data_IF_778772894670
#
_entry.id   IF_778772894670
#
_cell.length_a   1.000
_cell.length_b   1.000
_cell.length_c   1.000
_cell.angle_alpha   90.00
_cell.angle_beta   90.00
_cell.angle_gamma   90.00
#
_symmetry.space_group_name_H-M   'P 1'
#
loop_
_entity.id
_entity.type
_entity.pdbx_description
1 polymer ?
#
# COMPACT_ATOMS: atom_id res chain seq x y z
N UNK A 1 5.07 -0.58 4.63
CA UNK A 1 6.53 -0.85 3.59
C UNK A 1 6.92 -0.01 2.76
N UNK A 2 8.29 0.88 3.06
CA UNK A 2 8.51 1.62 2.12
C UNK A 2 9.57 2.57 2.39
N UNK A 3 9.95 3.42 2.26
CA UNK A 3 10.85 4.69 2.66
C UNK A 3 10.45 5.82 3.34
N UNK A 4 10.73 6.24 4.79
CA UNK A 4 10.62 6.74 5.55
C UNK A 4 10.46 8.48 5.21
N UNK A 5 9.84 8.57 4.60
CA UNK A 5 9.46 9.88 4.20
C UNK A 5 8.10 10.54 4.42
N UNK A 6 7.85 12.04 4.43
CA UNK A 6 7.11 12.91 4.32
C UNK A 6 6.07 12.49 3.22
N UNK A 7 6.12 12.34 2.10
CA UNK A 7 6.11 11.84 0.96
C UNK A 7 5.05 10.47 0.79
N UNK A 8 5.38 9.78 2.12
CA UNK A 8 4.55 8.41 1.83
C UNK A 8 3.34 8.98 2.95
N UNK A 9 2.82 9.56 3.18
CA UNK A 9 1.92 10.09 4.13
C UNK A 9 2.03 9.24 5.50
N UNK A 10 3.12 9.01 6.30
CA UNK A 10 3.00 8.17 7.33
C UNK A 10 2.46 9.09 8.55
N UNK A 11 2.45 10.41 8.51
CA UNK A 11 1.41 11.37 9.20
C UNK A 11 0.00 11.09 9.17
N UNK A 12 -0.89 10.95 7.81
CA UNK A 12 -2.03 10.75 7.93
C UNK A 12 -2.22 9.57 8.20
N UNK A 13 -1.42 8.57 7.98
CA UNK A 13 -1.69 7.39 8.46
C UNK A 13 -1.94 7.52 10.18
N UNK A 14 -0.86 7.78 10.55
CA UNK A 14 -0.80 7.88 12.27
C UNK A 14 -1.96 8.67 12.81
N UNK A 15 -2.41 9.62 12.24
CA UNK A 15 -3.70 10.51 12.54
C UNK A 15 -4.71 9.12 12.35
N UNK A 16 -4.67 8.86 11.56
CA UNK A 16 -6.10 7.60 11.14
C UNK A 16 -6.08 6.39 12.41
N UNK A 17 -5.01 6.23 12.96
CA UNK A 17 -4.50 4.84 13.71
C UNK A 17 -4.90 5.51 14.97
N UNK A 18 -4.50 7.00 15.41
CA UNK A 18 -5.34 7.77 16.63
C UNK A 18 -6.76 7.94 16.74
N UNK A 19 -7.81 7.93 15.49
CA UNK A 19 -8.73 7.92 15.13
C UNK A 19 -9.82 6.89 15.79
N UNK A 20 -8.82 5.59 14.93
CA UNK A 20 -9.46 4.10 15.11
C UNK A 20 -9.38 3.80 16.87
N UNK A 21 -8.14 3.75 17.60
CA UNK A 21 -7.70 3.38 18.37
C UNK A 21 -8.80 3.69 19.82
N UNK A 22 -9.56 4.67 19.61
CA UNK A 22 -10.61 5.27 20.89
C UNK A 22 -11.74 4.12 19.79
N UNK A 23 -12.08 3.10 19.07
CA UNK A 23 -12.95 3.03 18.99
C UNK A 23 -12.50 1.15 19.49
N UNK A 24 -14.18 0.82 20.52
CA UNK A 24 -13.54 -0.36 21.03
C UNK A 24 -13.60 -1.56 20.37
N UNK A 25 -13.86 -2.04 18.90
CA UNK A 25 -13.96 -2.52 18.24
C UNK A 25 -12.35 -2.94 18.09
N UNK A 26 -11.57 -2.20 17.87
CA UNK A 26 -10.46 -1.95 16.98
C UNK A 26 -8.96 -2.12 17.96
N UNK A 27 -9.37 -2.25 19.41
CA UNK A 27 -8.67 -2.78 20.67
C UNK A 27 -7.68 -3.71 20.54
N UNK A 28 -7.44 -4.18 18.87
CA UNK A 28 -6.62 -5.66 19.17
C UNK A 28 -5.51 -5.49 17.59
N UNK A 29 -5.26 -4.32 17.04
CA UNK A 29 -5.15 -3.96 15.39
C UNK A 29 -3.44 -3.42 15.89
N UNK A 30 -2.48 -4.30 15.28
CA UNK A 30 -1.32 -3.51 15.13
C UNK A 30 -0.56 -2.87 13.81
N UNK A 31 -0.04 -1.97 13.95
CA UNK A 31 0.10 -1.24 12.51
C UNK A 31 1.82 -1.48 12.32
N UNK A 32 1.90 -2.46 11.42
CA UNK A 32 3.82 -2.24 10.95
C UNK A 32 4.06 -1.37 10.07
N UNK A 33 5.12 -0.78 10.42
CA UNK A 33 5.34 -0.10 9.94
C UNK A 33 7.32 -0.28 9.63
N UNK A 34 7.24 -0.57 8.60
CA UNK A 34 8.74 -1.20 7.34
C UNK A 34 9.25 -0.69 6.91
N UNK A 35 10.85 -0.05 7.00
CA UNK A 35 11.80 0.84 5.82
C UNK A 35 12.85 1.26 6.21
N UNK A 36 13.04 1.90 5.61
CA UNK A 36 14.73 2.66 4.93
C UNK A 36 14.05 4.30 5.74
N UNK A 37 14.84 4.95 6.27
CA UNK A 37 15.18 6.17 6.80
C UNK A 37 15.56 7.02 6.04
N UNK A 38 15.06 7.96 4.96
CA UNK A 38 14.97 9.32 4.38
C UNK A 38 14.57 10.08 5.00
N UNK A 39 15.56 11.11 6.41
CA UNK A 39 15.27 11.79 6.96
C UNK A 39 13.74 12.19 7.58
N UNK A 40 13.03 11.35 8.12
CA UNK A 40 11.49 11.24 8.79
C UNK A 40 11.36 10.12 9.96
N UNK A 41 12.60 9.50 10.13
CA UNK A 41 12.00 8.37 11.50
C UNK A 41 11.85 9.44 12.62
N UNK A 42 12.55 10.20 12.77
CA UNK A 42 12.27 11.01 14.97
C UNK A 42 11.41 11.90 14.50
N UNK A 43 10.93 12.69 13.41
CA UNK A 43 9.37 13.09 13.30
C UNK A 43 8.57 12.19 13.93
N UNK A 44 8.63 11.08 12.70
CA UNK A 44 7.69 9.70 12.91
C UNK A 44 7.51 9.05 14.66
N UNK A 45 8.63 8.75 14.83
CA UNK A 45 8.40 8.39 16.63
C UNK A 45 8.04 9.56 17.66
N UNK A 46 8.49 10.59 17.12
CA UNK A 46 7.70 11.90 18.25
C UNK A 46 6.05 11.54 18.23
N UNK A 47 6.16 11.81 16.69
CA UNK A 47 4.16 11.44 16.51
C UNK A 47 3.81 10.44 17.40
N UNK A 48 4.14 9.29 16.73
CA UNK A 48 3.61 8.10 17.77
C UNK A 48 3.56 8.04 19.29
N UNK A 49 4.66 8.76 19.59
CA UNK A 49 4.52 9.35 20.85
C UNK A 49 3.43 10.43 22.03
N UNK A 50 3.16 11.15 21.15
CA UNK A 50 2.55 12.32 21.13
C UNK A 50 1.25 11.59 21.17
N UNK A 51 0.50 11.00 20.42
CA UNK A 51 -0.12 10.09 19.84
C UNK A 51 -0.72 8.94 20.68
N UNK A 52 0.29 8.74 21.74
CA UNK A 52 0.20 7.59 22.63
C UNK A 52 0.02 6.42 21.82
N UNK A 53 0.46 5.95 20.68
CA UNK A 53 0.34 4.63 19.98
C UNK A 53 1.75 3.85 20.12
N UNK A 54 2.24 3.93 21.05
CA UNK A 54 3.52 2.97 21.35
C UNK A 54 2.82 1.33 21.72
N UNK A 55 2.03 0.86 22.09
CA UNK A 55 1.07 -0.33 21.84
C UNK A 55 0.57 -0.69 20.73
N UNK A 56 0.18 -0.21 19.77
CA UNK A 56 -0.34 0.06 18.72
C UNK A 56 0.32 -0.22 16.89
N UNK A 57 1.57 0.25 17.47
CA UNK A 57 2.52 0.99 16.41
C UNK A 57 4.01 0.02 16.77
N UNK A 58 4.29 -0.91 15.57
CA UNK A 58 6.01 -1.52 15.65
C UNK A 58 6.56 -0.84 14.02
N UNK A 59 7.62 -0.37 14.62
CA UNK A 59 8.24 0.11 13.71
C UNK A 59 9.61 -0.39 13.48
N UNK A 60 9.99 -1.01 12.15
CA UNK A 60 11.20 -1.92 11.48
C UNK A 60 11.99 -1.22 10.89
N UNK A 61 13.34 -0.74 11.51
CA UNK A 61 14.30 -0.49 10.26
C UNK A 61 15.06 -1.18 9.42
N UNK A 62 15.22 -0.90 8.33
CA UNK A 62 16.17 -1.72 7.85
C UNK A 62 16.04 -2.87 7.52
N UNK A 63 14.29 -3.58 7.25
CA UNK A 63 14.06 -4.51 7.76
C UNK A 63 14.42 -5.78 6.49
N UNK A 64 15.23 -7.24 6.66
CA UNK A 64 15.87 -7.91 5.89
C UNK A 64 14.55 -8.58 4.84
N UNK A 65 14.85 -8.91 3.59
CA UNK A 65 13.58 -9.14 2.50
C UNK A 65 12.68 -10.27 3.39
N UNK A 66 12.98 -11.17 4.00
CA UNK A 66 12.21 -12.21 4.49
C UNK A 66 11.57 -11.25 5.38
N UNK A 67 11.88 -10.68 5.89
CA UNK A 67 10.72 -10.44 7.30
C UNK A 67 9.88 -9.66 6.59
N UNK A 68 10.18 -8.91 5.63
CA UNK A 68 9.10 -8.13 4.44
C UNK A 68 8.13 -8.56 3.97
N UNK A 69 8.09 -9.92 3.73
CA UNK A 69 7.81 -11.28 2.88
C UNK A 69 6.39 -11.90 4.02
N UNK A 70 7.10 -12.22 5.35
CA UNK A 70 6.52 -12.71 6.27
C UNK A 70 5.21 -11.56 6.67
N UNK A 71 5.94 -9.63 7.13
CA UNK A 71 4.91 -8.82 7.19
C UNK A 71 3.33 -9.00 6.16
N UNK A 72 3.61 -9.31 4.94
CA UNK A 72 2.89 -9.28 4.01
C UNK A 72 2.36 -10.64 4.61
N UNK A 73 2.33 -12.23 4.47
CA UNK A 73 1.66 -13.21 4.61
C UNK A 73 1.01 -12.50 5.76
N UNK A 74 1.36 -12.18 7.21
CA UNK A 74 0.41 -11.98 8.31
C UNK A 74 -0.43 -11.10 8.45
N UNK A 75 -0.14 -9.96 7.30
CA UNK A 75 -0.97 -8.64 7.60
C UNK A 75 -2.51 -9.00 6.89
N UNK A 76 -3.60 -8.12 7.63
CA UNK A 76 -4.77 -8.25 6.67
C UNK A 76 -5.01 -7.52 5.20
N UNK A 77 -4.49 -6.39 5.04
CA UNK A 77 -4.29 -5.87 4.26
C UNK A 77 -2.93 -4.96 4.53
N UNK A 78 -2.52 -4.15 3.01
CA UNK A 78 -1.28 -2.81 2.70
C UNK A 78 -2.14 -1.29 2.96
N UNK A 79 -1.76 -0.62 3.61
CA UNK A 79 -2.34 0.45 3.84
C UNK A 79 -1.11 1.53 2.99
N UNK A 80 -1.10 2.31 1.84
CA UNK A 80 -0.12 2.79 1.63
C UNK A 80 -0.44 4.43 1.28
N UNK A 81 -0.69 5.44 1.92
CA UNK A 81 -1.55 6.73 2.17
C UNK A 81 -0.81 8.07 1.37
N UNK A 82 -0.02 7.45 0.57
CA UNK A 82 1.47 8.62 0.00
C UNK A 82 0.58 9.61 -0.85
N UNK A 83 1.39 10.49 -0.93
CA UNK A 83 0.98 12.28 -1.10
C UNK A 83 1.24 12.28 -2.90
N UNK A 84 2.32 11.25 -3.51
CA UNK A 84 3.13 11.11 -4.51
C UNK A 84 3.70 9.97 -4.60
N UNK A 85 3.17 9.01 -6.39
CA UNK A 85 3.49 8.19 -6.93
C UNK A 85 3.44 8.02 -8.22
N UNK A 86 4.82 7.73 -8.73
CA UNK A 86 4.15 7.30 -10.01
C UNK A 86 3.96 5.85 -10.53
N UNK A 87 4.83 4.96 -9.95
CA UNK A 87 4.72 3.66 -9.89
C UNK A 87 4.52 2.74 -8.72
N UNK A 88 3.87 2.66 -8.23
CA UNK A 88 4.51 1.93 -6.80
C UNK A 88 4.41 0.37 -7.05
N UNK A 89 5.69 -0.25 -6.30
CA UNK A 89 5.68 -1.45 -6.40
C UNK A 89 4.96 -2.44 -5.13
N UNK A 90 4.71 -1.75 -3.81
CA UNK A 90 4.44 -1.76 -2.90
C UNK A 90 2.83 -2.69 -3.24
N UNK A 91 2.07 -2.19 -3.78
CA UNK A 91 0.69 -2.34 -4.18
C UNK A 91 0.77 -3.88 -4.60
N UNK A 92 1.78 -4.34 -5.40
CA UNK A 92 1.83 -5.12 -6.87
C UNK A 92 2.42 -6.39 -5.95
N UNK A 93 3.27 -6.07 -4.84
CA UNK A 93 4.08 -6.81 -3.91
C UNK A 93 2.87 -7.56 -2.83
N UNK A 94 1.87 -6.67 -2.19
CA UNK A 94 0.98 -7.09 -1.30
C UNK A 94 0.18 -7.61 -1.65
N UNK A 95 -0.45 -7.68 -3.30
CA UNK A 95 -1.43 -8.26 -4.07
C UNK A 95 -1.22 -9.50 -4.26
N UNK A 96 0.03 -10.05 -4.85
CA UNK A 96 1.27 -10.53 -4.56
C UNK A 96 1.03 -12.24 -3.71
N UNK A 97 0.31 -11.55 -2.32
CA UNK A 97 0.32 -12.33 -0.84
C UNK A 97 -1.95 -12.18 -0.93
N UNK A 98 -2.06 -11.83 -1.95
CA UNK A 98 -3.65 -11.74 -2.00
C UNK A 98 -4.37 -10.86 -0.75
N UNK A 99 -3.49 -9.62 -0.71
CA UNK A 99 -3.07 -8.40 0.25
C UNK A 99 -4.44 -7.84 -0.10
N UNK A 100 -5.60 -6.81 -0.21
CA UNK A 100 -5.96 -5.56 -0.88
C UNK A 100 -5.18 -4.41 -0.25
N UNK A 101 -5.14 -3.27 -0.68
CA UNK A 101 -4.21 -2.40 -0.56
C UNK A 101 -5.28 -0.69 -0.24
N UNK A 102 -5.47 -0.35 0.71
CA UNK A 102 -6.03 1.21 0.78
C UNK A 102 -4.70 2.36 0.51
N UNK A 103 -4.89 3.33 -0.44
CA UNK A 103 -4.32 3.83 -0.99
C UNK A 103 -4.96 5.42 -1.22
N UNK A 104 -4.21 6.20 -2.05
CA UNK A 104 -4.53 7.51 -2.17
C UNK A 104 -4.96 7.55 -3.66
N UNK A 105 -5.99 8.63 -4.20
CA UNK A 105 -6.45 9.37 -5.58
C UNK A 105 -5.14 9.95 -5.97
N UNK A 106 -4.01 9.86 -5.99
CA UNK A 106 -3.16 10.71 -5.80
C UNK A 106 -2.06 9.75 -7.32
N UNK A 107 -1.90 10.64 -8.02
CA UNK A 107 -0.70 10.40 -9.36
C UNK A 107 -0.98 9.06 -9.75
N UNK A 108 0.15 8.26 -9.63
CA UNK A 108 -0.18 7.17 -10.40
C UNK A 108 -0.37 5.55 -9.86
N UNK A 109 -1.11 5.99 -8.63
CA UNK A 109 -1.14 5.01 -7.45
C UNK A 109 -2.97 4.23 -8.73
N UNK A 110 -3.83 5.19 -9.08
CA UNK A 110 -5.05 4.68 -9.56
C UNK A 110 -4.80 3.90 -10.39
N UNK A 111 -3.71 3.46 -11.53
CA UNK A 111 -3.38 2.96 -12.34
C UNK A 111 -3.48 1.26 -12.09
N UNK A 112 -2.75 1.22 -10.56
CA UNK A 112 -2.21 0.19 -9.70
C UNK A 112 -3.27 -0.27 -9.02
N UNK A 113 -3.90 0.06 -8.39
CA UNK A 113 -4.74 0.05 -7.26
C UNK A 113 -6.53 0.79 -7.54
N UNK A 114 -7.13 0.03 -8.03
CA UNK A 114 -8.54 0.85 -8.64
C UNK A 114 -9.69 -0.04 -7.50
N UNK A 115 -10.05 1.39 -7.08
CA UNK A 115 -10.71 1.85 -5.97
C UNK A 115 -12.05 0.77 -6.33
N UNK A 116 -12.56 0.18 -4.83
CA UNK A 116 -13.52 -1.25 -4.91
C UNK A 116 -13.50 -2.24 -5.57
N UNK A 117 -12.26 -2.19 -6.52
CA UNK A 117 -11.94 -3.71 -7.57
C UNK A 117 -10.63 -4.22 -6.67
N UNK A 118 -9.71 -3.84 -6.57
CA UNK A 118 -8.59 -4.73 -5.68
C UNK A 118 -8.47 -3.88 -4.39
N UNK A 119 -8.56 -2.98 -4.29
CA UNK A 119 -8.19 -2.50 -3.14
C UNK A 119 -9.35 -0.53 -3.02
N UNK A 120 -9.02 0.12 -1.60
CA UNK A 120 -9.76 1.13 -1.70
C UNK A 120 -9.23 2.37 -1.99
N UNK A 121 -9.41 3.72 -2.83
CA UNK A 121 -8.83 4.91 -2.45
C UNK A 121 -9.60 6.02 -1.84
N UNK A 122 -8.80 6.61 -1.06
CA UNK A 122 -9.03 7.75 -0.38
C UNK A 122 -8.23 9.07 -1.02
N UNK A 123 -8.80 10.20 -0.33
CA UNK A 123 -7.96 11.40 -0.58
C UNK A 123 -7.13 11.53 0.07
N UNK A 124 -5.66 12.35 -0.65
CA UNK A 124 -4.71 12.20 0.09
C UNK A 124 -4.81 13.08 1.10
N UNK A 125 -3.95 13.09 2.76
CA UNK A 125 -4.20 14.40 3.36
C UNK A 125 -5.44 13.41 4.69
N UNK A 126 -6.35 13.07 4.14
CA UNK A 126 -7.53 12.92 4.84
C UNK A 126 -7.38 11.44 5.65
N UNK A 127 -6.61 11.85 6.86
CA UNK A 127 -6.78 10.88 7.95
C UNK A 127 -8.28 10.28 8.69
N UNK A 128 -9.34 10.89 8.56
CA UNK A 128 -10.99 10.74 7.98
C UNK A 128 -11.70 9.94 7.63
N UNK A 129 -11.15 9.81 6.29
CA UNK A 129 -11.21 8.83 5.22
C UNK A 129 -10.55 7.96 4.94
N UNK A 130 -9.04 8.41 5.91
CA UNK A 130 -8.37 6.79 6.14
C UNK A 130 -8.87 5.88 6.28
N UNK A 131 -9.23 6.34 8.23
CA UNK A 131 -9.58 5.55 9.15
C UNK A 131 -11.17 4.93 9.11
N UNK A 132 -12.07 5.65 8.12
CA UNK A 132 -13.09 4.82 7.58
C UNK A 132 -12.87 3.53 6.68
N UNK A 133 -12.15 3.76 5.79
CA UNK A 133 -11.41 2.55 4.61
C UNK A 133 -10.70 1.44 5.30
N UNK A 134 -9.93 2.29 6.54
CA UNK A 134 -9.19 0.82 7.65
C UNK A 134 -10.05 0.04 8.49
N UNK A 135 -11.61 0.87 9.04
CA UNK A 135 -12.48 -0.15 9.80
C UNK A 135 -13.55 -1.13 8.91
N UNK A 136 -13.55 0.03 7.79
CA UNK A 136 -14.34 -1.29 6.46
C UNK A 136 -13.41 -2.38 6.28
N UNK A 137 -12.21 -2.47 5.79
CA UNK A 137 -11.69 -3.66 5.42
C UNK A 137 -11.45 -4.72 7.12
N UNK A 138 -11.31 -3.98 8.47
CA UNK A 138 -11.08 -4.85 9.30
C UNK A 138 -12.03 -5.36 9.69
N UNK A 139 -13.28 -4.32 9.66
CA UNK A 139 -14.97 -5.67 9.82
C UNK A 139 -15.38 -6.60 8.47
N UNK A 140 -15.38 -6.19 7.87
CA UNK A 140 -15.40 -7.21 6.16
C UNK A 140 -14.72 -7.66 5.88
N UNK A 141 -14.56 -9.28 6.16
CA UNK A 141 -13.44 -9.95 5.85
C UNK A 141 -14.15 -10.42 4.65
N UNK A 142 -14.67 -10.51 4.23
CA UNK A 142 -15.35 -10.75 2.43
C UNK A 142 -15.30 -10.25 1.61
N UNK A 143 -15.27 -8.77 1.78
CA UNK A 143 -14.91 -7.60 1.32
C UNK A 143 -13.17 -7.84 0.83
N UNK A 144 -12.48 -7.83 2.26
CA UNK A 144 -11.16 -8.03 1.66
C UNK A 144 -10.83 -9.30 1.12
N UNK A 145 -11.25 -10.00 1.06
CA UNK A 145 -10.88 -11.96 0.80
C UNK A 145 -11.17 -11.24 -0.80
N UNK A 146 -12.12 -11.00 -1.49
CA UNK A 146 -12.57 -10.64 -2.48
C UNK A 146 -11.24 -9.74 -3.33
N UNK A 147 -11.50 -8.44 -2.45
CA UNK A 147 -10.62 -7.54 -3.14
C UNK A 147 -8.97 -7.90 -2.95
N UNK A 148 -8.53 -8.43 -2.61
CA UNK A 148 -7.38 -9.51 -2.33
C UNK A 148 -6.90 -9.95 -3.57
N UNK A 149 -7.94 -10.96 -3.71
CA UNK A 149 -8.13 -11.91 -4.84
C UNK A 149 -7.83 -11.79 -6.18
N UNK A 150 -8.86 -10.16 -6.56
CA UNK A 150 -8.66 -9.55 -7.80
C UNK A 150 -7.28 -8.79 -7.73
N UNK A 151 -6.54 -8.61 -6.85
CA UNK A 151 -5.16 -8.13 -6.53
C UNK A 151 -4.58 -8.92 -7.25
N UNK A 152 -4.35 -10.33 -6.85
CA UNK A 152 -3.70 -11.14 -6.92
C UNK A 152 -3.77 -11.60 -8.79
N UNK A 153 -4.68 -12.15 -9.13
CA UNK A 153 -5.37 -12.38 -10.18
C UNK A 153 -4.63 -11.33 -11.28
N UNK A 154 -4.48 -9.59 -11.21
CA UNK A 154 -4.33 -8.76 -11.51
C UNK A 154 -2.69 -8.94 -11.87
N UNK A 155 -1.99 -8.92 -10.70
CA UNK A 155 -0.73 -9.20 -10.38
C UNK A 155 -0.09 -10.04 -11.65
N UNK A 156 -0.56 -11.34 -11.47
CA UNK A 156 -0.15 -12.52 -12.13
C UNK A 156 -0.61 -13.04 -13.86
N UNK A 157 -1.70 -12.10 -14.07
CA UNK A 157 -1.78 -11.74 -15.32
C UNK A 157 -1.21 -11.05 -16.11
N UNK A 158 -0.96 -9.63 -15.50
CA UNK A 158 -1.19 -7.89 -16.17
C UNK A 158 0.71 -7.73 -15.48
N UNK A 159 0.98 -8.25 -14.28
CA UNK A 159 2.12 -7.67 -13.73
C UNK A 159 3.85 -8.55 -13.74
N UNK A 160 3.37 -9.20 -14.68
CA UNK A 160 4.68 -10.73 -14.21
C UNK A 160 5.66 -10.28 -15.83
N UNK A 161 6.86 -11.20 -15.66
CA UNK A 161 8.13 -10.64 -16.55
C UNK A 161 7.89 -11.18 -17.76
N UNK A 162 7.07 -12.19 -17.94
CA UNK A 162 6.53 -12.59 -19.71
C UNK A 162 5.74 -11.69 -20.02
N UNK A 163 4.40 -11.61 -19.39
CA UNK A 163 3.85 -10.25 -19.59
C UNK A 163 4.55 -9.30 -20.28
N UNK A 164 5.29 -8.81 -19.08
CA UNK A 164 5.92 -7.64 -19.45
C UNK A 164 6.45 -7.65 -21.25
N UNK A 165 7.58 -8.76 -21.24
CA UNK A 165 8.34 -9.09 -22.42
C UNK A 165 7.64 -9.22 -23.43
N UNK A 166 6.41 -9.77 -23.74
CA UNK A 166 5.98 -10.23 -24.50
C UNK A 166 5.25 -8.80 -24.78
N UNK A 167 4.59 -7.80 -24.08
CA UNK A 167 4.02 -6.60 -24.32
C UNK A 167 5.34 -5.82 -24.84
N UNK A 168 6.46 -5.32 -24.55
CA UNK A 168 7.43 -4.60 -25.10
C UNK A 168 7.70 -5.00 -26.69
N UNK A 169 7.98 -6.62 -26.57
CA UNK A 169 7.99 -7.08 -27.90
C UNK A 169 7.25 -6.82 -28.95
N UNK A 170 5.49 -6.73 -28.55
CA UNK A 170 5.00 -6.19 -29.20
C UNK A 170 5.13 -5.15 -29.86
N UNK A 171 4.97 -3.86 -29.09
CA UNK A 171 5.67 -2.52 -28.76
C UNK A 171 6.41 -2.38 -30.25
N UNK A 172 7.93 -3.26 -29.94
CA UNK A 172 8.58 -3.06 -30.90
C UNK A 172 8.26 -3.15 -32.27
N UNK A 173 8.14 -4.25 -32.51
CA UNK A 173 7.47 -4.68 -33.69
C UNK A 173 6.63 -3.85 -34.49
N UNK A 174 5.22 -2.94 -33.20
CA UNK A 174 4.73 -2.05 -34.35
C UNK A 174 5.37 -0.83 -34.92
N UNK A 175 6.17 -0.32 -33.94
CA UNK A 175 6.94 0.62 -33.97
C UNK A 175 7.54 0.48 -35.21
N UNK A 176 8.39 -0.64 -35.10
CA UNK A 176 9.39 -1.02 -36.54
C UNK A 176 8.35 -1.16 -37.93
N UNK A 177 7.59 -2.21 -38.03
CA UNK A 177 6.37 -1.86 -38.90
C UNK A 177 5.86 -0.66 -39.54
N UNK A 178 5.05 0.74 -38.85
CA UNK A 178 4.93 1.77 -38.98
C UNK A 178 6.10 2.90 -39.31
N UNK A 179 7.62 2.40 -39.11
CA UNK A 179 8.68 3.12 -39.74
C UNK A 179 9.88 2.49 -39.75
N UNK A 180 9.56 1.65 -41.23
CA UNK A 180 10.54 1.02 -42.09
C UNK A 180 11.84 1.33 -42.56
N UNK A 181 11.78 2.83 -42.71
CA UNK A 181 12.99 3.53 -43.38
C UNK A 181 13.75 4.40 -41.66
N UNK A 182 13.49 4.03 -40.47
CA UNK A 182 14.79 4.35 -39.21
C UNK A 182 15.55 3.43 -39.14
#
# INVERSE_FOLDING_TARGET
VGRFSKSKGIETLLHACNIIKNDLKTQNISLVIMGVDFGYQDEMLKLISVLKLGDNVVVIKNPPRDDVIAAYRQSEFLVLPSHWELSPLVPLESFAFKKPVISTKSHGIPYTVQDNVNGLLVEPDNPNELSKAIIELLENKIMREKLGLVGYEFVHKECNCVSMAQNSLALYQEIIKNNPNK
#
